data_IF_837154976015
#
_entry.id   IF_837154976015
#
_cell.length_a   1.000
_cell.length_b   1.000
_cell.length_c   1.000
_cell.angle_alpha   90.00
_cell.angle_beta   90.00
_cell.angle_gamma   90.00
#
_symmetry.space_group_name_H-M   'P 1'
#
loop_
_entity.id
_entity.type
_entity.pdbx_description
1 polymer ?
#
# COMPACT_ATOMS: atom_id res chain seq x y z
N UNK A 1 -10.32 21.90 -0.61
CA UNK A 1 -12.31 21.84 -0.69
C UNK A 1 -12.67 21.33 0.39
N UNK A 2 -13.34 22.68 1.19
CA UNK A 2 -13.99 22.43 2.44
C UNK A 2 -15.44 21.12 2.19
N UNK A 3 -15.29 20.42 2.52
CA UNK A 3 -16.73 19.76 2.68
C UNK A 3 -17.51 20.54 3.81
N UNK A 4 -18.25 20.99 3.11
CA UNK A 4 -19.52 21.77 3.90
C UNK A 4 -20.74 20.58 4.43
N UNK A 5 -20.12 20.04 5.50
CA UNK A 5 -20.94 19.01 6.48
C UNK A 5 -21.97 19.63 6.98
N UNK A 6 -22.63 20.85 6.87
CA UNK A 6 -23.49 21.08 7.83
C UNK A 6 -25.09 20.38 7.38
N UNK A 7 -25.55 19.60 6.41
CA UNK A 7 -26.54 19.81 5.61
C UNK A 7 -27.31 18.01 5.54
N UNK A 8 -25.94 16.92 5.90
CA UNK A 8 -25.69 15.55 5.50
C UNK A 8 -26.56 14.63 6.43
N UNK A 9 -27.78 14.34 6.48
CA UNK A 9 -28.50 12.99 6.65
C UNK A 9 -27.17 12.14 7.37
N UNK A 10 -28.10 11.25 7.82
CA UNK A 10 -27.81 9.83 8.72
C UNK A 10 -26.94 9.08 7.54
N UNK A 11 -27.92 8.74 6.66
CA UNK A 11 -28.02 7.68 5.56
C UNK A 11 -26.85 8.11 4.83
N UNK A 12 -26.78 9.64 4.17
CA UNK A 12 -25.79 10.13 3.75
C UNK A 12 -24.28 10.18 3.99
N UNK A 13 -24.26 10.21 5.52
CA UNK A 13 -22.91 9.30 6.05
C UNK A 13 -22.86 8.61 6.21
N UNK A 14 -22.98 7.61 5.95
CA UNK A 14 -23.56 6.11 5.91
C UNK A 14 -23.12 5.46 5.05
N UNK A 15 -23.72 5.92 3.95
CA UNK A 15 -23.46 5.95 2.18
C UNK A 15 -21.64 6.26 2.28
N UNK A 16 -21.61 7.46 2.05
CA UNK A 16 -20.32 7.89 2.57
C UNK A 16 -19.06 7.43 2.92
N UNK A 17 -19.23 6.77 4.26
CA UNK A 17 -18.78 5.83 5.34
C UNK A 17 -18.20 4.77 4.41
N UNK A 18 -19.41 3.96 4.15
CA UNK A 18 -19.03 2.47 3.21
C UNK A 18 -18.01 2.66 2.21
N UNK A 19 -18.10 3.94 1.05
CA UNK A 19 -17.21 4.23 0.25
C UNK A 19 -16.20 4.16 0.29
N UNK A 20 -16.07 5.38 1.25
CA UNK A 20 -14.48 5.39 1.99
C UNK A 20 -13.45 4.28 2.55
N UNK A 21 -14.52 3.53 3.00
CA UNK A 21 -13.69 1.84 3.38
C UNK A 21 -13.83 1.00 2.27
N UNK A 22 -14.89 0.83 1.11
CA UNK A 22 -14.21 0.27 0.22
C UNK A 22 -13.11 1.07 -0.60
N UNK A 23 -13.01 2.04 -0.58
CA UNK A 23 -11.84 2.78 -1.28
C UNK A 23 -10.53 2.70 -0.87
N UNK A 24 -10.37 2.60 1.01
CA UNK A 24 -9.19 2.58 1.89
C UNK A 24 -8.89 1.09 1.25
N UNK A 25 -9.71 0.19 1.20
CA UNK A 25 -9.07 -1.20 0.84
C UNK A 25 -8.52 -1.43 -0.15
N UNK A 26 -9.03 -0.98 -0.98
CA UNK A 26 -8.43 -1.07 -2.46
C UNK A 26 -7.10 -0.42 -2.79
N UNK A 27 -7.22 0.67 -1.67
CA UNK A 27 -5.92 1.32 -1.81
C UNK A 27 -4.94 0.51 -1.41
N UNK A 28 -5.84 -0.10 -0.07
CA UNK A 28 -4.36 -0.50 1.02
C UNK A 28 -3.72 -2.16 0.19
N UNK A 29 -4.82 -2.64 -0.46
CA UNK A 29 -4.42 -3.68 -1.46
C UNK A 29 -3.66 -3.52 -2.43
N UNK A 30 -3.58 -2.32 -3.23
CA UNK A 30 -2.57 -1.95 -4.30
C UNK A 30 -1.31 -1.97 -3.51
N UNK A 31 -1.18 -1.20 -2.22
CA UNK A 31 -0.27 -0.92 -1.96
C UNK A 31 0.70 -2.21 -1.04
N UNK A 32 -0.31 -2.76 -1.32
CA UNK A 32 0.21 -4.00 -0.38
C UNK A 32 1.37 -5.07 -1.56
N UNK A 33 0.38 -5.08 -3.14
CA UNK A 33 1.18 -5.35 -4.53
C UNK A 33 2.36 -4.41 -4.41
N UNK A 34 2.80 -3.56 -4.57
CA UNK A 34 3.29 -2.70 -4.74
C UNK A 34 5.03 -2.87 -4.17
N UNK A 35 4.82 -3.27 -2.50
CA UNK A 35 5.66 -3.55 -1.56
C UNK A 35 6.17 -5.15 -2.25
N UNK A 36 5.12 -6.08 -2.86
CA UNK A 36 6.02 -7.15 -3.04
C UNK A 36 6.43 -6.94 -4.97
N UNK A 37 5.69 -5.90 -5.24
CA UNK A 37 6.86 -5.91 -7.17
C UNK A 37 8.40 -5.62 -6.14
N UNK A 38 8.57 -4.54 -5.29
CA UNK A 38 9.55 -3.88 -4.64
C UNK A 38 10.55 -5.11 -4.27
N UNK A 39 10.54 -5.82 -4.16
CA UNK A 39 10.60 -7.46 -2.92
C UNK A 39 11.19 -8.03 -4.76
N UNK A 40 10.23 -8.18 -5.28
CA UNK A 40 10.69 -8.70 -6.51
C UNK A 40 11.68 -8.06 -7.40
N UNK A 41 11.78 -7.05 -7.38
CA UNK A 41 12.53 -6.24 -7.94
C UNK A 41 14.03 -6.18 -7.57
N UNK A 42 13.90 -6.26 -6.23
CA UNK A 42 15.50 -6.50 -5.11
C UNK A 42 15.64 -7.60 -5.68
N UNK A 43 15.39 -8.76 -5.76
CA UNK A 43 15.93 -10.11 -6.22
C UNK A 43 16.62 -10.15 -7.45
N UNK A 44 15.54 -9.30 -8.34
CA UNK A 44 16.17 -9.34 -9.87
C UNK A 44 17.06 -8.58 -9.62
N UNK A 45 17.57 -7.49 -9.06
CA UNK A 45 18.58 -6.71 -9.00
C UNK A 45 20.02 -7.53 -8.13
N UNK A 46 19.49 -8.17 -7.34
CA UNK A 46 19.98 -9.18 -6.61
C UNK A 46 21.57 -10.16 -7.29
N UNK A 47 20.42 -10.89 -8.70
CA UNK A 47 20.92 -12.10 -8.77
C UNK A 47 20.81 -11.77 -9.99
N UNK A 48 21.20 -10.96 -11.12
CA UNK A 48 21.43 -10.63 -12.24
C UNK A 48 23.02 -9.98 -12.51
N UNK A 49 23.75 -10.44 -12.94
CA UNK A 49 25.21 -10.11 -13.68
C UNK A 49 25.37 -9.53 -14.30
N UNK A 50 24.24 -8.74 -15.15
CA UNK A 50 24.83 -7.76 -16.11
C UNK A 50 24.15 -6.47 -15.83
N UNK A 51 25.23 -5.79 -16.07
CA UNK A 51 25.27 -4.57 -15.29
C UNK A 51 24.15 -3.52 -16.20
N UNK A 52 23.59 -3.68 -16.87
CA UNK A 52 22.56 -3.38 -17.99
C UNK A 52 21.10 -3.60 -17.75
N UNK A 53 21.05 -4.87 -17.46
CA UNK A 53 19.86 -5.17 -17.06
C UNK A 53 19.52 -4.69 -15.45
N UNK A 54 21.13 -4.29 -14.67
CA UNK A 54 20.87 -4.37 -13.31
C UNK A 54 19.86 -2.89 -13.04
N UNK A 55 20.95 -1.95 -13.94
CA UNK A 55 20.23 -0.42 -14.15
C UNK A 55 18.85 -0.30 -14.50
N UNK A 56 18.40 -1.15 -15.51
CA UNK A 56 16.88 -1.22 -15.82
C UNK A 56 15.95 -1.57 -14.65
N UNK A 57 16.23 -2.58 -13.91
CA UNK A 57 15.62 -3.04 -12.46
C UNK A 57 15.65 -1.97 -11.51
N UNK A 58 16.64 -1.36 -11.06
CA UNK A 58 17.00 -0.04 -10.81
C UNK A 58 15.88 1.05 -10.69
N UNK A 59 15.93 1.02 -12.05
CA UNK A 59 14.75 2.04 -13.16
C UNK A 59 13.43 1.80 -12.28
N UNK A 60 13.11 0.77 -12.91
CA UNK A 60 11.89 -0.38 -12.41
C UNK A 60 11.43 0.05 -10.93
N UNK A 61 12.12 -0.30 -9.91
CA UNK A 61 12.23 -0.17 -8.33
C UNK A 61 12.14 1.42 -8.28
N UNK A 62 12.68 2.39 -8.82
CA UNK A 62 12.42 3.75 -8.34
C UNK A 62 10.96 4.01 -8.65
N UNK A 63 10.61 3.38 -10.16
CA UNK A 63 9.12 4.21 -10.20
C UNK A 63 7.76 2.94 -10.17
N UNK A 64 8.64 1.82 -9.10
CA UNK A 64 7.47 1.68 -8.40
C UNK A 64 7.47 2.27 -6.87
N UNK A 65 8.73 2.53 -6.74
CA UNK A 65 8.44 3.36 -5.28
C UNK A 65 7.73 4.84 -5.40
N UNK A 66 7.57 5.11 -6.30
CA UNK A 66 6.82 6.34 -6.94
C UNK A 66 5.29 5.91 -6.45
N UNK A 67 4.86 4.81 -7.26
CA UNK A 67 3.60 4.62 -7.25
C UNK A 67 3.15 4.21 -5.65
N UNK A 68 4.43 3.20 -5.21
CA UNK A 68 3.74 3.01 -4.01
C UNK A 68 3.63 4.42 -2.89
N UNK A 69 4.26 5.20 -3.03
CA UNK A 69 4.27 6.74 -1.74
C UNK A 69 3.05 7.22 -2.31
N UNK A 70 2.54 6.99 -3.77
CA UNK A 70 0.53 7.73 -3.58
C UNK A 70 0.17 6.71 -3.62
N UNK A 71 0.36 5.58 -3.62
CA UNK A 71 -1.23 4.61 -3.10
C UNK A 71 -1.04 4.57 -0.92
N UNK A 72 0.29 4.94 -0.82
CA UNK A 72 0.27 5.45 0.84
C UNK A 72 -0.21 6.17 1.38
N UNK A 73 -0.03 7.56 0.32
CA UNK A 73 -0.64 8.97 0.58
C UNK A 73 -1.97 9.03 0.36
N UNK A 74 -2.89 7.87 -0.41
CA UNK A 74 -4.50 7.99 -0.29
C UNK A 74 -4.62 7.30 0.49
N UNK A 75 -4.13 5.91 1.19
CA UNK A 75 -5.15 5.11 1.84
C UNK A 75 -4.90 6.27 3.04
N UNK A 76 -3.66 6.92 3.44
CA UNK A 76 -3.77 8.00 4.56
C UNK A 76 -4.90 8.87 4.39
N UNK A 77 -5.16 9.58 3.05
CA UNK A 77 -6.63 10.47 2.66
C UNK A 77 -7.46 9.89 3.40
N UNK A 78 -7.94 8.22 3.03
CA UNK A 78 -9.38 7.51 3.31
C UNK A 78 -9.27 7.08 4.36
N UNK A 79 -8.15 7.04 5.18
CA UNK A 79 -8.20 7.10 6.90
C UNK A 79 -8.28 8.52 7.43
N UNK A 80 -8.40 9.43 6.77
CA UNK A 80 -8.64 11.09 7.20
C UNK A 80 -10.32 10.98 6.93
N UNK A 81 -10.36 10.66 5.90
CA UNK A 81 -11.68 11.36 5.42
C UNK A 81 -12.82 10.22 6.40
N UNK A 82 -12.77 8.61 6.55
CA UNK A 82 -13.47 8.19 7.06
C UNK A 82 -13.45 8.52 8.93
N UNK A 83 -12.31 9.18 8.93
CA UNK A 83 -12.23 9.51 10.80
C UNK A 83 -13.33 10.71 10.63
N UNK A 84 -13.35 11.88 9.96
CA UNK A 84 -13.93 13.21 9.62
C UNK A 84 -15.86 12.58 9.82
N UNK A 85 -16.35 11.29 8.71
CA UNK A 85 -17.26 11.19 8.89
C UNK A 85 -17.69 10.65 10.15
N UNK A 86 -17.32 9.55 10.73
CA UNK A 86 -17.51 8.95 11.98
C UNK A 86 -17.74 10.20 13.68
N UNK A 87 -16.96 11.49 13.36
CA UNK A 87 -16.22 12.40 13.96
C UNK A 87 -17.85 13.57 14.23
N UNK A 88 -18.45 13.47 12.65
CA UNK A 88 -19.34 14.08 12.02
C UNK A 88 -20.45 13.24 13.15
N UNK A 89 -20.84 11.67 12.69
CA UNK A 89 -22.09 11.12 13.19
C UNK A 89 -21.78 11.58 14.71
N UNK A 90 -21.19 11.14 15.30
CA UNK A 90 -21.15 11.42 16.60
C UNK A 90 -21.22 12.84 17.18
N UNK A 91 -20.83 14.04 16.36
CA UNK A 91 -21.41 15.33 16.66
C UNK A 91 -22.52 15.27 16.63
N UNK A 92 -23.24 14.98 15.53
CA UNK A 92 -24.35 14.92 15.37
C UNK A 92 -25.61 14.18 16.13
N UNK A 93 -24.69 13.23 17.16
CA UNK A 93 -25.43 12.35 17.93
C UNK A 93 -26.12 11.29 17.25
N UNK A 94 -25.82 11.33 15.81
CA UNK A 94 -26.54 9.98 15.37
C UNK A 94 -26.08 8.51 15.62
N UNK A 95 -24.61 8.81 16.16
CA UNK A 95 -23.74 7.16 16.97
C UNK A 95 -23.35 8.11 18.21
N UNK A 96 -23.45 7.02 19.26
CA UNK A 96 -23.03 6.71 20.57
C UNK A 96 -21.14 6.51 21.06
N UNK A 97 -20.59 6.70 21.97
CA UNK A 97 -18.94 6.45 21.14
C UNK A 97 -18.95 4.99 21.52
N UNK A 98 -20.42 4.40 22.16
CA UNK A 98 -19.82 3.21 21.72
C UNK A 98 -19.95 2.57 20.55
N UNK A 99 -20.92 2.90 19.97
CA UNK A 99 -20.72 2.73 18.32
C UNK A 99 -19.75 2.98 16.97
N UNK A 100 -19.40 4.31 17.82
CA UNK A 100 -18.05 4.98 17.16
C UNK A 100 -16.93 3.89 17.58
N UNK A 101 -16.84 3.14 18.51
CA UNK A 101 -16.01 2.54 18.83
C UNK A 101 -15.74 1.26 18.32
N UNK A 102 -16.95 0.79 18.10
CA UNK A 102 -17.53 -0.44 17.19
C UNK A 102 -16.96 -0.20 15.54
N UNK A 103 -18.13 0.89 15.06
CA UNK A 103 -16.71 1.63 13.73
C UNK A 103 -15.66 1.53 13.61
N UNK A 104 -14.43 1.80 14.45
CA UNK A 104 -13.37 1.76 14.15
C UNK A 104 -12.75 0.46 14.63
N UNK A 105 -13.68 -0.39 15.42
CA UNK A 105 -13.29 -1.49 15.32
C UNK A 105 -13.52 -2.70 14.01
N UNK A 106 -14.21 -2.54 13.69
CA UNK A 106 -15.05 -3.11 12.63
C UNK A 106 -14.01 -2.41 11.09
N UNK A 107 -13.14 -0.79 11.11
CA UNK A 107 -12.55 -0.47 10.28
C UNK A 107 -10.86 -1.19 10.27
N UNK A 108 -10.70 -1.14 11.56
CA UNK A 108 -9.56 -2.43 11.81
C UNK A 108 -9.48 -4.00 11.39
N UNK A 109 -10.58 -4.13 11.09
CA UNK A 109 -10.69 -5.80 11.08
C UNK A 109 -11.15 -5.91 9.24
N UNK A 110 -11.53 -5.06 8.87
CA UNK A 110 -11.25 -4.43 7.17
C UNK A 110 -9.87 -4.51 6.78
N UNK A 111 -9.21 -3.67 7.61
CA UNK A 111 -7.71 -3.84 7.09
C UNK A 111 -7.15 -5.12 7.24
N UNK A 112 -7.25 -5.90 8.64
CA UNK A 112 -7.03 -7.24 8.40
C UNK A 112 -7.47 -8.29 7.64
N UNK A 113 -8.40 -8.05 7.26
CA UNK A 113 -8.73 -8.74 6.00
C UNK A 113 -8.31 -8.39 4.68
N UNK A 114 -8.00 -7.55 4.57
CA UNK A 114 -7.42 -7.24 3.29
C UNK A 114 -5.65 -7.40 3.31
N UNK A 115 -4.70 -7.67 4.40
CA UNK A 115 -4.05 -8.59 4.39
C UNK A 115 -3.74 -9.60 4.80
N UNK A 116 -4.77 -10.20 5.19
CA UNK A 116 -4.88 -12.08 5.06
C UNK A 116 -5.46 -12.41 4.01
N UNK A 117 -6.15 -11.78 3.13
CA UNK A 117 -6.98 -12.33 1.96
C UNK A 117 -5.38 -12.20 1.00
N UNK A 118 -4.60 -10.89 1.11
CA UNK A 118 -3.57 -10.37 0.41
C UNK A 118 -2.27 -11.64 0.27
N UNK A 119 -2.14 -12.19 1.88
CA UNK A 119 -1.14 -13.35 1.79
C UNK A 119 -1.95 -14.08 1.44
N UNK A 120 -3.04 -14.98 1.64
CA UNK A 120 -3.49 -16.05 0.89
C UNK A 120 -3.10 -16.24 -0.49
N UNK A 121 -3.06 -15.33 -1.85
CA UNK A 121 -2.80 -14.83 -2.74
C UNK A 121 -1.47 -15.25 -3.15
N UNK A 122 -0.59 -14.66 -2.10
CA UNK A 122 0.66 -14.90 -1.86
C UNK A 122 1.23 -16.24 -1.72
N UNK A 123 0.15 -16.92 -0.94
CA UNK A 123 0.48 -18.50 -0.94
C UNK A 123 0.29 -19.37 -2.09
N UNK A 124 -1.07 -18.64 -2.56
CA UNK A 124 -1.17 -18.93 -3.73
C UNK A 124 -0.56 -18.85 -5.31
N UNK A 125 0.62 -18.02 -5.07
CA UNK A 125 1.10 -17.58 -5.93
C UNK A 125 3.00 -18.38 -6.19
N UNK A 126 3.06 -19.02 -4.64
CA UNK A 126 3.93 -19.77 -4.16
C UNK A 126 3.79 -21.05 -5.22
N UNK A 127 2.12 -21.70 -4.88
CA UNK A 127 2.03 -23.03 -5.27
C UNK A 127 1.69 -23.12 -6.78
N UNK A 128 1.57 -22.13 -7.20
CA UNK A 128 0.98 -22.10 -8.87
C UNK A 128 1.93 -21.54 -9.85
N UNK A 129 2.95 -22.52 -10.71
CA UNK A 129 4.20 -22.05 -11.27
C UNK A 129 3.16 -21.74 -12.85
N UNK A 130 1.74 -20.82 -13.02
CA UNK A 130 1.76 -20.93 -14.40
C UNK A 130 0.77 -19.80 -14.43
N UNK A 131 1.33 -18.60 -14.03
CA UNK A 131 0.89 -17.33 -14.65
C UNK A 131 2.03 -16.21 -15.13
N UNK A 132 2.07 -15.33 -15.99
CA UNK A 132 3.19 -14.67 -16.44
C UNK A 132 3.43 -13.57 -15.97
N UNK A 133 3.38 -13.49 -14.21
CA UNK A 133 5.09 -13.09 -13.29
C UNK A 133 5.51 -14.35 -12.79
N UNK A 134 6.06 -15.50 -13.19
CA UNK A 134 6.70 -16.50 -12.84
C UNK A 134 8.03 -16.31 -12.24
N UNK A 135 8.63 -15.10 -11.89
CA UNK A 135 9.62 -14.14 -11.47
C UNK A 135 9.09 -13.91 -10.02
N UNK A 136 7.67 -14.24 -9.61
CA UNK A 136 7.20 -12.92 -8.41
C UNK A 136 7.83 -14.34 -7.22
N UNK A 137 6.70 -15.54 -7.76
CA UNK A 137 6.49 -16.68 -6.89
C UNK A 137 8.36 -17.34 -6.76
N UNK A 138 8.88 -17.00 -7.74
CA UNK A 138 10.51 -17.68 -7.42
C UNK A 138 11.03 -16.77 -6.47
N UNK A 139 10.65 -15.61 -6.18
CA UNK A 139 11.55 -14.64 -5.14
C UNK A 139 10.81 -14.68 -3.81
N UNK A 140 9.62 -14.99 -3.58
CA UNK A 140 8.91 -14.79 -2.73
C UNK A 140 9.57 -16.70 -2.08
N UNK A 141 9.82 -17.40 -2.87
CA UNK A 141 9.65 -19.24 -2.54
C UNK A 141 11.62 -18.93 -2.61
N UNK A 142 12.67 -18.15 -2.83
CA UNK A 142 13.86 -18.01 -2.41
C UNK A 142 13.96 -17.12 -0.77
N UNK A 143 12.77 -16.34 -0.47
CA UNK A 143 12.92 -15.28 0.87
C UNK A 143 12.57 -16.28 1.82
N UNK A 144 11.80 -17.25 1.41
CA UNK A 144 11.31 -18.59 2.66
C UNK A 144 12.52 -19.59 2.83
N UNK A 145 13.36 -19.75 2.11
CA UNK A 145 14.40 -21.03 2.12
C UNK A 145 15.53 -20.01 2.52
N UNK A 146 15.45 -18.92 2.25
CA UNK A 146 16.70 -17.69 2.18
C UNK A 146 16.75 -16.88 3.39
N UNK A 147 16.41 -16.76 4.46
CA UNK A 147 16.09 -15.62 5.20
C UNK A 147 16.97 -14.84 5.33
N UNK A 148 18.09 -15.04 5.27
CA UNK A 148 19.30 -13.80 5.22
C UNK A 148 19.36 -13.09 4.34
N UNK A 149 18.80 -13.14 2.78
CA UNK A 149 18.71 -12.70 1.82
C UNK A 149 17.59 -11.41 2.00
N UNK A 150 16.84 -11.62 2.80
CA UNK A 150 15.72 -10.29 3.39
C UNK A 150 16.80 -9.64 4.05
N UNK A 151 18.20 -9.83 4.72
CA UNK A 151 18.93 -8.29 5.33
C UNK A 151 19.82 -7.66 4.08
N UNK A 152 20.05 -9.30 2.65
CA UNK A 152 20.85 -8.17 1.97
C UNK A 152 19.92 -7.44 0.89
N UNK A 153 18.70 -7.93 0.95
CA UNK A 153 17.45 -7.12 -0.27
C UNK A 153 17.50 -5.66 0.90
N UNK A 154 17.44 -5.19 1.91
CA UNK A 154 17.32 -4.34 2.62
C UNK A 154 18.67 -3.18 2.83
N UNK A 155 19.84 -4.21 2.50
CA UNK A 155 20.98 -2.83 1.97
C UNK A 155 21.10 -2.29 0.57
N UNK A 156 20.64 -3.46 -0.17
CA UNK A 156 20.41 -3.22 -1.49
C UNK A 156 19.56 -1.90 -1.85
N UNK A 157 18.63 -1.96 -0.84
CA UNK A 157 17.61 -1.02 -1.14
C UNK A 157 17.76 0.42 -0.38
N UNK A 158 19.25 0.64 0.56
CA UNK A 158 19.26 1.77 1.16
C UNK A 158 19.83 2.81 -0.28
N UNK A 159 20.35 2.33 -0.83
CA UNK A 159 21.18 3.28 -2.07
C UNK A 159 19.83 3.77 -3.00
N UNK A 160 19.02 2.80 -3.90
CA UNK A 160 17.71 3.20 -4.37
C UNK A 160 16.74 4.05 -3.68
N UNK A 161 16.59 4.23 -2.41
CA UNK A 161 16.05 5.16 -1.61
C UNK A 161 16.20 6.22 -1.87
N UNK A 162 17.44 6.53 -1.33
CA UNK A 162 18.48 8.17 -1.08
C UNK A 162 18.12 8.32 -2.46
N UNK A 163 18.79 7.33 -3.58
CA UNK A 163 18.25 7.78 -5.32
C UNK A 163 16.46 8.67 -5.34
N UNK A 164 15.71 7.40 -5.01
CA UNK A 164 14.53 8.32 -4.88
C UNK A 164 14.45 9.58 -4.37
N UNK A 165 14.61 9.70 -2.76
CA UNK A 165 15.09 10.79 -2.30
C UNK A 165 15.24 11.77 -2.36
N UNK A 166 16.70 12.05 -4.00
CA UNK A 166 17.10 12.74 -4.54
C UNK A 166 16.29 13.72 -5.59
N UNK A 167 15.86 12.28 -6.63
CA UNK A 167 15.05 12.61 -7.86
C UNK A 167 13.65 13.42 -7.30
N UNK A 168 13.16 13.08 -6.01
CA UNK A 168 11.99 13.61 -5.50
C UNK A 168 11.99 15.02 -4.83
N UNK A 169 13.33 15.79 -4.66
CA UNK A 169 13.87 16.84 -4.05
C UNK A 169 14.54 17.67 -5.25
N UNK A 170 14.78 17.34 -6.58
CA UNK A 170 14.77 17.98 -7.90
C UNK A 170 13.87 17.91 -8.57
N UNK A 171 12.47 16.96 -8.50
CA UNK A 171 11.26 17.58 -9.16
C UNK A 171 10.26 18.55 -8.51
N UNK A 172 10.63 18.85 -7.26
CA UNK A 172 10.15 19.56 -6.21
C UNK A 172 9.99 21.12 -6.79
N UNK A 173 12.06 21.27 -6.70
CA UNK A 173 12.89 22.50 -6.80
C UNK A 173 12.47 23.12 -8.63
N UNK A 174 12.40 22.28 -9.53
CA UNK A 174 11.24 22.19 -10.88
C UNK A 174 10.40 22.68 -11.09
N UNK A 175 9.16 22.83 -9.74
CA UNK A 175 8.03 23.09 -9.76
C UNK A 175 7.78 23.90 -9.13
N UNK A 176 8.56 25.04 -8.90
CA UNK A 176 8.50 26.30 -8.44
C UNK A 176 9.25 27.17 -9.08
#
# INVERSE_FOLDING_TARGET
MTLSIDTYSFEELEEMYNDAVTELRRSYYQSLGFHLKQLSTLCKIKFTNSKSRKKTYENKWLNTQMELCKKQAEVWEWRKIINVIMSTMKERGFINSEELRRLHSGLMGEITEVEQHFASVQDNMLCMNQYENEGDGVVLSLLEEYPELGKQLKQLEKPLVWRYNLMKREGQERAI
#
